data_IF_774213957393
#
_entry.id   IF_774213957393
#
_cell.length_a   1.000
_cell.length_b   1.000
_cell.length_c   1.000
_cell.angle_alpha   90.00
_cell.angle_beta   90.00
_cell.angle_gamma   90.00
#
_symmetry.space_group_name_H-M   'P 1'
#
loop_
_entity.id
_entity.type
_entity.pdbx_description
1 polymer ?
#
# COMPACT_ATOMS: atom_id res chain seq x y z
N UNK A 1 -4.76 -16.18 -5.13
CA UNK A 1 -4.67 -15.71 -3.78
C UNK A 1 -5.49 -16.39 -2.92
N UNK A 2 -5.13 -16.35 -1.58
CA UNK A 2 -6.43 -17.27 -0.61
C UNK A 2 -6.77 -16.59 0.61
N UNK A 3 -8.06 -16.28 0.62
CA UNK A 3 -8.79 -15.76 1.26
C UNK A 3 -8.42 -15.74 3.07
N UNK A 4 -8.78 -15.17 3.45
CA UNK A 4 -8.24 -15.06 5.15
C UNK A 4 -9.18 -14.24 6.11
N UNK A 5 -10.40 -13.61 5.40
CA UNK A 5 -11.57 -13.04 6.07
C UNK A 5 -12.01 -11.55 5.85
N UNK A 6 -13.29 -11.40 6.30
CA UNK A 6 -13.41 -9.66 6.29
C UNK A 6 -12.33 -9.18 7.10
N UNK A 7 -12.02 -7.97 6.66
CA UNK A 7 -11.48 -6.55 7.26
C UNK A 7 -12.05 -5.20 6.74
N UNK A 8 -11.82 -4.50 7.94
CA UNK A 8 -12.52 -3.32 8.32
C UNK A 8 -11.67 -2.21 7.65
N UNK A 9 -12.12 -0.90 7.21
CA UNK A 9 -11.53 0.09 6.51
C UNK A 9 -10.57 0.86 7.75
N UNK A 10 -10.89 0.12 9.09
CA UNK A 10 -10.01 0.93 10.38
C UNK A 10 -8.51 0.20 10.40
N UNK A 11 -8.68 -1.24 9.82
CA UNK A 11 -7.59 -2.14 9.73
C UNK A 11 -6.81 -1.51 8.14
N UNK A 12 -7.06 -1.26 7.64
CA UNK A 12 -6.43 -0.54 6.08
C UNK A 12 -5.84 0.98 6.49
N UNK A 13 -6.59 1.83 7.17
CA UNK A 13 -6.44 3.00 7.93
C UNK A 13 -4.55 2.85 9.12
N UNK A 14 -4.75 1.68 9.81
CA UNK A 14 -3.71 1.37 10.43
C UNK A 14 -2.75 0.94 9.46
N UNK A 15 -2.82 -0.49 8.62
CA UNK A 15 -1.94 -0.97 7.58
C UNK A 15 -1.03 0.40 7.00
N UNK A 16 -2.14 1.63 6.49
CA UNK A 16 -1.35 2.41 5.44
C UNK A 16 0.06 3.16 6.77
N UNK A 17 -0.58 3.49 8.04
CA UNK A 17 0.34 4.12 8.80
C UNK A 17 1.80 2.85 9.19
N UNK A 18 1.32 2.18 9.18
CA UNK A 18 2.06 1.36 9.87
C UNK A 18 3.58 1.06 8.06
N UNK A 19 3.05 0.77 7.41
CA UNK A 19 3.70 0.74 6.12
C UNK A 19 4.45 2.31 6.44
N UNK A 20 4.44 3.51 6.40
CA UNK A 20 4.81 4.48 6.59
C UNK A 20 5.57 5.07 7.07
N UNK A 21 5.24 5.01 8.88
CA UNK A 21 5.90 5.31 9.58
C UNK A 21 7.63 5.11 9.88
N UNK A 22 8.11 4.32 9.09
CA UNK A 22 9.01 4.11 8.84
C UNK A 22 9.51 3.63 7.35
N UNK A 23 8.57 4.21 6.70
CA UNK A 23 9.66 5.05 5.16
C UNK A 23 10.35 6.34 5.29
N UNK A 24 11.14 5.84 4.30
CA UNK A 24 12.23 7.05 4.37
C UNK A 24 11.67 7.86 3.40
N UNK A 25 10.64 7.85 2.89
CA UNK A 25 9.66 9.03 2.19
C UNK A 25 8.81 9.56 2.67
N UNK A 26 7.84 9.00 3.86
CA UNK A 26 6.51 9.59 4.70
C UNK A 26 6.96 9.40 5.99
N UNK A 27 8.16 9.29 6.51
CA UNK A 27 8.25 9.00 7.97
C UNK A 27 8.37 10.75 8.11
N UNK A 28 9.10 11.61 7.85
CA UNK A 28 8.42 13.03 8.44
C UNK A 28 7.31 13.32 8.54
N UNK A 29 6.69 12.81 7.38
CA UNK A 29 4.82 13.59 7.42
C UNK A 29 4.52 13.07 8.60
N UNK A 30 4.85 11.61 8.74
CA UNK A 30 3.94 10.51 9.81
C UNK A 30 4.26 11.15 11.20
N UNK A 31 5.40 11.50 11.74
CA UNK A 31 5.94 12.38 12.52
C UNK A 31 5.37 13.28 12.94
N UNK A 32 5.25 14.90 11.57
CA UNK A 32 4.89 15.80 11.87
C UNK A 32 3.40 16.10 12.06
N UNK A 33 2.65 14.74 11.56
CA UNK A 33 1.51 14.48 11.33
C UNK A 33 0.79 14.36 12.94
N UNK A 34 1.38 13.50 13.72
CA UNK A 34 1.55 12.99 14.99
C UNK A 34 1.44 13.79 16.33
N UNK A 35 2.70 14.71 15.55
CA UNK A 35 2.69 16.05 16.39
C UNK A 35 1.96 16.98 16.37
N UNK A 36 1.07 16.92 15.20
CA UNK A 36 0.17 17.94 15.02
C UNK A 36 -1.39 17.89 16.04
N UNK A 37 -1.44 16.26 15.53
CA UNK A 37 -2.86 16.01 16.12
C UNK A 37 -2.66 15.43 18.00
N UNK A 38 -1.33 15.93 18.76
CA UNK A 38 -0.96 15.78 19.99
C UNK A 38 -1.23 14.62 20.16
N UNK A 39 -0.45 13.17 19.23
CA UNK A 39 -0.69 12.30 19.51
C UNK A 39 0.59 11.44 19.67
N UNK A 40 1.37 10.59 19.73
CA UNK A 40 2.34 9.41 20.13
C UNK A 40 2.63 8.34 18.58
N UNK A 41 3.22 7.76 19.07
CA UNK A 41 3.71 6.65 17.67
C UNK A 41 2.82 5.77 18.27
N UNK A 42 2.79 5.02 19.68
CA UNK A 42 1.54 4.39 20.05
C UNK A 42 0.50 4.47 19.90
N UNK A 43 -0.24 5.00 18.91
CA UNK A 43 -1.39 5.25 17.79
C UNK A 43 -1.06 4.08 16.98
N UNK A 44 -0.11 3.83 16.43
CA UNK A 44 -0.12 3.06 15.20
C UNK A 44 0.83 1.87 15.80
N UNK A 45 1.58 2.13 16.94
CA UNK A 45 2.41 0.54 17.60
C UNK A 45 1.17 -0.21 18.48
N UNK A 46 1.01 0.46 19.34
CA UNK A 46 -0.16 -0.36 20.06
C UNK A 46 -1.80 0.14 19.54
N UNK A 47 -2.08 -0.38 18.68
CA UNK A 47 -3.41 0.44 18.15
C UNK A 47 -4.80 -0.66 18.74
N UNK A 48 -5.38 0.55 19.68
CA UNK A 48 -7.12 -0.03 20.07
C UNK A 48 -8.16 0.21 19.15
N UNK A 49 -8.34 -0.92 17.86
CA UNK A 49 -9.38 -0.78 16.93
C UNK A 49 -10.96 -1.37 17.54
N UNK A 50 -11.23 -1.10 18.67
CA UNK A 50 -12.63 -0.89 19.01
C UNK A 50 -12.40 0.52 19.48
N UNK A 51 -11.72 1.30 19.89
CA UNK A 51 -11.64 2.54 20.44
C UNK A 51 -12.17 3.99 19.14
N UNK A 52 -13.22 4.30 18.90
CA UNK A 52 -13.47 4.90 17.94
C UNK A 52 -13.12 6.72 17.93
N UNK A 53 -12.64 6.88 19.23
CA UNK A 53 -12.09 8.23 19.19
C UNK A 53 -9.92 8.00 18.92
N UNK A 54 -9.20 6.85 18.93
CA UNK A 54 -8.23 6.29 18.00
C UNK A 54 -8.61 5.86 16.57
N UNK A 55 -9.24 5.47 16.24
CA UNK A 55 -9.59 5.37 14.90
C UNK A 55 -10.07 6.49 14.12
N UNK A 56 -10.68 7.71 14.65
CA UNK A 56 -11.14 9.02 14.34
C UNK A 56 -9.87 9.48 14.17
N UNK A 57 -8.67 9.47 15.13
CA UNK A 57 -7.48 10.20 14.88
C UNK A 57 -6.18 9.29 13.67
N UNK A 58 -6.47 8.20 14.15
CA UNK A 58 -5.29 7.64 12.69
C UNK A 58 -6.15 7.88 11.45
N UNK A 59 -7.57 8.18 11.19
CA UNK A 59 -7.93 9.07 10.16
C UNK A 59 -7.54 10.08 10.05
N UNK A 60 -7.86 11.22 11.01
CA UNK A 60 -7.09 12.27 10.75
C UNK A 60 -5.71 12.66 10.18
N UNK A 61 -4.56 11.46 10.84
CA UNK A 61 -3.30 11.43 11.01
C UNK A 61 -3.00 10.72 9.35
N UNK A 62 -3.88 9.82 8.41
CA UNK A 62 -3.84 9.69 7.18
C UNK A 62 -4.36 10.46 6.42
N UNK A 63 -5.57 11.52 6.68
CA UNK A 63 -5.99 12.61 5.91
C UNK A 63 -4.61 13.63 6.11
N UNK A 64 -4.25 13.77 7.01
CA UNK A 64 -3.04 15.17 6.79
C UNK A 64 -1.96 15.02 6.17
N UNK A 65 -1.92 14.05 5.13
CA UNK A 65 -0.46 13.81 4.30
C UNK A 65 -0.83 13.34 3.22
N UNK A 66 -2.40 11.77 3.38
CA UNK A 66 -2.16 11.32 2.12
C UNK A 66 -4.10 11.81 1.38
N UNK A 67 -4.32 12.59 2.44
CA UNK A 67 -5.63 13.18 1.95
C UNK A 67 -7.00 12.26 1.98
N UNK A 68 -6.77 11.43 3.37
CA UNK A 68 -7.84 10.14 3.16
C UNK A 68 -9.50 10.53 3.03
N UNK A 69 -10.08 11.36 4.16
CA UNK A 69 -11.20 12.05 4.55
C UNK A 69 -11.58 12.91 3.27
N UNK A 70 -10.85 13.87 2.99
CA UNK A 70 -10.62 14.85 1.83
C UNK A 70 -10.81 14.38 0.77
N UNK A 71 -10.70 12.55 0.47
CA UNK A 71 -10.49 12.02 -0.68
C UNK A 71 -9.99 12.72 -1.76
N UNK A 72 -8.67 12.81 -1.64
CA UNK A 72 -8.02 13.86 -2.76
C UNK A 72 -6.43 12.58 -2.93
N UNK A 73 -5.23 13.01 -3.63
CA UNK A 73 -4.17 12.58 -3.92
C UNK A 73 -4.48 10.99 -4.15
N UNK A 74 -3.72 9.93 -3.61
CA UNK A 74 -4.19 8.34 -3.47
C UNK A 74 -5.57 8.11 -3.46
N UNK A 75 -6.24 8.65 -2.94
CA UNK A 75 -7.88 8.35 -2.92
C UNK A 75 -8.88 9.28 -3.68
N UNK A 76 -8.24 10.16 -4.12
CA UNK A 76 -9.25 10.87 -5.36
C UNK A 76 -9.75 9.69 -5.94
N UNK A 77 -11.64 9.68 -5.98
CA UNK A 77 -12.28 8.98 -6.62
C UNK A 77 -12.75 7.65 -6.05
N UNK A 78 -11.94 7.36 -5.29
CA UNK A 78 -11.79 5.70 -4.23
C UNK A 78 -12.88 5.87 -4.08
N UNK A 79 -13.80 4.90 -4.19
CA UNK A 79 -15.68 4.65 -3.74
C UNK A 79 -15.46 4.42 -2.21
N UNK A 80 -16.35 5.30 -1.47
CA UNK A 80 -17.14 5.31 0.07
C UNK A 80 -17.56 4.36 0.19
N UNK A 81 -17.83 3.17 -0.55
CA UNK A 81 -18.71 2.45 -0.38
C UNK A 81 -17.85 0.46 -0.41
N UNK A 82 -16.79 1.10 -0.77
CA UNK A 82 -15.11 -0.27 -0.35
C UNK A 82 -15.23 -0.62 0.50
N UNK A 83 -15.57 -1.79 0.27
CA UNK A 83 -15.69 -3.26 1.40
C UNK A 83 -14.31 -3.73 1.28
N UNK A 84 -13.66 -4.54 2.31
CA UNK A 84 -12.10 -5.10 2.60
C UNK A 84 -12.29 -6.34 2.98
N UNK A 85 -11.51 -7.05 2.22
CA UNK A 85 -10.91 -8.23 2.93
C UNK A 85 -9.54 -8.83 2.85
N UNK A 86 -9.10 -9.58 3.53
CA UNK A 86 -7.50 -10.14 3.72
C UNK A 86 -7.58 -11.37 2.80
N UNK A 87 -6.36 -11.61 2.30
CA UNK A 87 -5.77 -11.97 1.60
C UNK A 87 -4.38 -12.37 1.80
N UNK A 88 -3.70 -13.71 2.03
CA UNK A 88 -2.95 -14.12 1.39
C UNK A 88 -2.33 -14.08 0.17
N UNK A 89 -1.57 -13.69 -0.50
CA UNK A 89 -0.55 -13.32 -1.90
C UNK A 89 -0.07 -14.65 -1.85
N UNK A 90 -0.45 -15.14 -3.70
CA UNK A 90 0.50 -16.60 -3.82
C UNK A 90 1.26 -16.36 -5.00
N UNK A 91 2.05 -17.00 -5.86
CA UNK A 91 3.58 -16.49 -6.69
C UNK A 91 2.45 -16.03 -8.34
N UNK A 92 1.53 -16.59 -8.58
CA UNK A 92 0.32 -16.41 -9.69
C UNK A 92 -0.47 -14.95 -9.13
N UNK A 93 -0.53 -14.26 -8.35
CA UNK A 93 -1.09 -12.66 -7.84
C UNK A 93 0.00 -12.07 -8.33
N UNK A 94 1.47 -12.29 -8.13
CA UNK A 94 1.91 -11.46 -8.30
C UNK A 94 2.81 -10.95 -9.88
N UNK A 95 2.12 -11.86 -10.59
CA UNK A 95 2.65 -12.28 -12.16
C UNK A 95 1.29 -11.08 -12.74
N UNK A 96 0.13 -11.10 -11.98
CA UNK A 96 -1.15 -10.10 -12.59
C UNK A 96 -1.34 -8.66 -11.71
N UNK A 97 -0.52 -8.72 -10.64
CA UNK A 97 -0.54 -7.62 -9.66
C UNK A 97 0.01 -6.23 -10.33
N UNK A 98 -1.12 -5.07 -10.26
CA UNK A 98 -0.64 -3.98 -10.79
C UNK A 98 -0.36 -3.14 -10.00
N UNK A 99 0.53 -1.83 -10.45
CA UNK A 99 0.79 -0.40 -10.04
C UNK A 99 -0.65 0.59 -10.37
N UNK A 100 -1.13 0.98 -9.61
CA UNK A 100 -1.58 2.44 -9.90
C UNK A 100 -1.31 2.87 -10.80
N UNK A 101 -2.34 3.54 -11.53
CA UNK A 101 -1.96 4.65 -13.17
C UNK A 101 -0.97 5.78 -12.55
N UNK A 102 -0.09 5.54 -12.14
CA UNK A 102 0.76 6.87 -11.92
C UNK A 102 1.82 6.88 -12.60
N UNK A 103 2.28 8.46 -13.14
CA UNK A 103 3.39 8.57 -13.71
C UNK A 103 4.68 7.63 -14.06
N UNK A 104 5.21 7.69 -12.66
CA UNK A 104 6.34 6.69 -11.85
C UNK A 104 6.28 5.16 -12.26
N UNK A 105 5.45 4.84 -12.06
CA UNK A 105 4.95 3.40 -12.22
C UNK A 105 4.86 3.32 -13.53
N UNK A 106 4.00 4.19 -14.52
CA UNK A 106 3.91 3.49 -15.63
C UNK A 106 5.30 3.55 -16.71
N UNK A 107 5.77 4.43 -16.09
CA UNK A 107 7.37 4.71 -16.94
C UNK A 107 8.18 3.34 -16.48
N UNK A 108 8.26 2.87 -15.11
CA UNK A 108 8.97 1.46 -14.35
C UNK A 108 8.70 0.44 -15.64
N UNK A 109 7.70 0.56 -15.68
CA UNK A 109 6.82 -0.96 -16.27
C UNK A 109 6.58 -0.77 -17.84
N UNK A 110 6.76 0.02 -18.40
CA UNK A 110 6.49 0.16 -19.77
C UNK A 110 5.60 0.54 -19.95
N UNK A 111 4.69 1.48 -19.64
CA UNK A 111 2.93 1.74 -19.23
C UNK A 111 1.94 -0.02 -18.99
N UNK A 112 2.64 -0.89 -18.90
CA UNK A 112 1.93 -1.98 -18.87
C UNK A 112 1.25 -1.86 -17.56
N UNK A 113 2.23 -1.32 -16.18
CA UNK A 113 1.39 -1.57 -15.29
C UNK A 113 1.74 -2.84 -14.24
N UNK A 114 1.94 -3.63 -15.21
CA UNK A 114 2.36 -4.88 -14.09
C UNK A 114 3.36 -4.69 -13.46
N UNK A 115 3.44 -5.34 -12.11
CA UNK A 115 4.77 -5.88 -11.45
C UNK A 115 6.02 -6.29 -11.87
N UNK A 116 5.36 -7.22 -12.22
CA UNK A 116 6.81 -8.36 -12.91
C UNK A 116 7.30 -7.39 -14.05
N UNK A 117 6.40 -6.77 -15.18
CA UNK A 117 7.40 -5.62 -15.53
C UNK A 117 8.19 -4.79 -15.07
N UNK A 118 8.32 -4.10 -14.12
CA UNK A 118 8.45 -2.96 -13.08
C UNK A 118 9.74 -3.77 -12.21
N UNK A 119 9.53 -4.82 -11.64
CA UNK A 119 10.80 -5.58 -11.55
C UNK A 119 11.66 -6.31 -12.39
N UNK A 120 11.64 -6.17 -13.62
CA UNK A 120 12.00 -6.68 -14.73
C UNK A 120 13.16 -4.94 -15.15
N UNK A 121 12.58 -4.19 -15.23
CA UNK A 121 12.87 -3.09 -15.44
C UNK A 121 14.21 -2.31 -14.56
N UNK A 122 13.81 -2.17 -12.94
CA UNK A 122 14.46 -1.41 -12.04
C UNK A 122 15.73 -1.42 -12.11
N UNK A 123 16.27 -2.60 -12.18
CA UNK A 123 17.88 -2.93 -12.38
C UNK A 123 18.46 -2.02 -13.05
N UNK A 124 17.90 -1.85 -14.48
CA UNK A 124 18.52 -0.39 -15.19
C UNK A 124 18.41 1.06 -14.52
N UNK A 125 17.28 1.00 -13.63
CA UNK A 125 17.60 2.18 -12.85
C UNK A 125 17.32 2.63 -11.33
N UNK A 126 18.49 2.02 -10.83
CA UNK A 126 18.78 1.91 -9.93
C UNK A 126 19.06 3.24 -8.67
N UNK A 127 19.15 4.20 -9.10
CA UNK A 127 19.44 5.01 -8.78
C UNK A 127 18.03 6.60 -9.29
N UNK A 128 17.07 6.22 -9.73
CA UNK A 128 15.93 7.15 -9.79
C UNK A 128 15.47 6.95 -8.17
N UNK A 129 15.48 8.87 -7.93
CA UNK A 129 15.14 9.50 -6.75
C UNK A 129 13.74 8.93 -6.33
N UNK A 130 12.61 8.57 -6.92
CA UNK A 130 11.51 8.20 -6.67
C UNK A 130 11.27 6.41 -6.19
N UNK A 131 12.34 5.98 -6.75
CA UNK A 131 12.08 4.32 -6.97
C UNK A 131 13.27 4.01 -5.67
N UNK A 132 14.29 4.85 -5.28
CA UNK A 132 15.49 4.75 -4.80
C UNK A 132 15.25 3.65 -3.23
N UNK A 133 13.87 3.80 -2.86
CA UNK A 133 13.80 3.16 -1.63
C UNK A 133 13.26 1.18 -1.65
N UNK A 134 13.58 0.77 -2.98
CA UNK A 134 13.37 -0.42 -3.54
C UNK A 134 14.76 -1.21 -3.09
N UNK A 135 15.51 -0.40 -3.47
CA UNK A 135 17.02 -1.30 -2.75
C UNK A 135 16.72 -1.23 -1.67
N UNK A 136 16.62 -0.40 -0.45
CA UNK A 136 16.80 -0.73 0.88
C UNK A 136 15.47 -1.81 1.06
N UNK A 137 14.35 -2.05 0.95
CA UNK A 137 13.59 -2.74 1.00
C UNK A 137 14.24 -4.15 0.09
N UNK A 138 14.51 -4.41 -1.12
CA UNK A 138 15.03 -5.74 -1.13
C UNK A 138 16.13 -6.36 -0.37
N UNK A 139 17.12 -5.51 -0.03
CA UNK A 139 18.16 -5.95 1.04
C UNK A 139 17.07 -6.49 2.41
N UNK A 140 16.20 -6.03 2.61
CA UNK A 140 15.74 -6.04 4.04
C UNK A 140 14.78 -7.55 4.09
N UNK A 141 14.31 -7.14 2.53
CA UNK A 141 13.26 -8.57 2.23
C UNK A 141 14.39 -10.21 1.68
N UNK A 142 15.61 -9.66 1.73
CA UNK A 142 16.86 -10.85 1.53
C UNK A 142 16.95 -11.06 2.77
N UNK A 143 17.43 -10.30 4.00
CA UNK A 143 17.76 -10.65 4.88
C UNK A 143 16.74 -11.17 6.33
N UNK A 144 15.17 -11.23 5.53
CA UNK A 144 14.09 -12.41 6.40
C UNK A 144 13.22 -10.96 7.01
N UNK A 145 13.38 -9.55 6.65
CA UNK A 145 12.53 -8.68 7.49
C UNK A 145 10.94 -8.92 6.77
N UNK A 146 10.12 -8.80 7.14
CA UNK A 146 8.71 -9.14 7.67
C UNK A 146 8.35 -7.15 7.34
N UNK A 147 6.97 -7.23 6.50
CA UNK A 147 6.83 -5.74 6.45
C UNK A 147 5.37 -5.70 6.38
N UNK A 148 4.77 -4.33 6.69
CA UNK A 148 3.09 -4.23 6.77
C UNK A 148 2.62 -5.35 5.30
N UNK A 149 1.14 -4.94 5.69
CA UNK A 149 0.38 -6.08 4.65
C UNK A 149 0.19 -4.82 3.45
N UNK A 150 0.27 -5.27 1.89
CA UNK A 150 0.14 -4.53 0.69
C UNK A 150 -1.51 -4.07 0.67
N UNK A 151 -1.92 -3.14 0.44
CA UNK A 151 -2.82 -2.60 -0.01
C UNK A 151 -3.42 -2.43 -1.34
N UNK A 152 -4.48 -3.20 -1.61
CA UNK A 152 -5.12 -3.30 -2.84
C UNK A 152 -6.48 -3.17 -3.49
N UNK A 153 -6.65 -2.49 -4.40
CA UNK A 153 -8.04 -2.37 -5.11
C UNK A 153 -8.17 -3.98 -6.18
N UNK A 154 -9.12 -4.14 -5.92
CA UNK A 154 -9.51 -5.21 -7.04
C UNK A 154 -10.35 -4.52 -8.43
N UNK A 155 -9.43 -5.03 -8.99
CA UNK A 155 -10.61 -4.79 -10.94
C UNK A 155 -12.09 -5.66 -10.82
N UNK A 156 -12.96 -5.53 -11.91
CA UNK A 156 -13.96 -5.87 -12.43
C UNK A 156 -13.55 -7.33 -13.00
N UNK A 157 -12.65 -8.00 -12.94
CA UNK A 157 -12.06 -9.15 -13.64
C UNK A 157 -11.41 -9.89 -12.40
N UNK A 158 -11.07 -9.66 -11.24
CA UNK A 158 -10.35 -9.67 -10.34
C UNK A 158 -8.53 -9.90 -10.07
N UNK A 159 -8.59 -9.14 -11.08
CA UNK A 159 -6.76 -8.42 -10.82
C UNK A 159 -7.00 -7.94 -9.58
N UNK A 160 -5.86 -7.03 -9.28
CA UNK A 160 -5.59 -6.36 -7.98
C UNK A 160 -4.70 -5.67 -8.45
N UNK A 161 -4.59 -3.78 -8.23
CA UNK A 161 -4.09 -2.62 -8.22
C UNK A 161 -3.57 -2.35 -6.92
N UNK A 162 -2.65 -2.09 -6.79
CA UNK A 162 -1.69 -1.48 -5.53
C UNK A 162 -2.42 0.18 -5.51
N UNK A 163 -3.00 0.46 -3.99
CA UNK A 163 -3.24 1.08 -3.24
C UNK A 163 -2.15 1.76 -2.67
N UNK A 164 -1.10 0.93 -1.87
CA UNK A 164 0.20 0.73 -0.58
C UNK A 164 0.97 -0.22 -1.52
N UNK A 165 2.13 0.01 -1.03
CA UNK A 165 3.21 -1.15 -1.29
C UNK A 165 3.66 -1.57 -2.39
N UNK A 166 3.55 -0.68 -3.53
CA UNK A 166 4.72 -0.62 -4.81
C UNK A 166 5.76 -0.75 -5.20
N UNK A 167 6.45 -0.33 -4.06
CA UNK A 167 7.95 -1.00 -3.70
C UNK A 167 8.07 -1.97 -3.49
N UNK A 168 7.46 -2.54 -2.05
CA UNK A 168 7.12 -3.76 -1.91
C UNK A 168 6.84 -5.16 -2.66
N UNK A 169 6.26 -4.61 -3.04
CA UNK A 169 5.35 -5.60 -4.15
C UNK A 169 6.69 -5.73 -5.50
N UNK A 170 7.43 -4.65 -5.82
CA UNK A 170 8.62 -4.92 -7.06
C UNK A 170 9.67 -5.64 -6.21
N UNK A 171 10.50 -5.41 -4.87
CA UNK A 171 11.22 -6.23 -4.62
C UNK A 171 11.26 -7.36 -4.17
N UNK A 172 9.84 -7.61 -3.46
CA UNK A 172 9.57 -9.33 -3.52
C UNK A 172 9.25 -10.13 -5.17
N UNK A 173 8.62 -9.24 -5.79
CA UNK A 173 9.06 -10.01 -7.18
C UNK A 173 10.42 -10.22 -7.72
N UNK A 174 11.31 -9.25 -7.37
CA UNK A 174 12.81 -9.18 -8.08
C UNK A 174 13.50 -10.65 -7.14
N UNK A 175 13.64 -10.75 -6.44
CA UNK A 175 13.72 -11.98 -5.33
C UNK A 175 12.87 -13.15 -5.51
N UNK A 176 11.86 -13.52 -5.94
CA UNK A 176 10.95 -14.16 -6.00
C UNK A 176 10.38 -14.36 -4.56
N UNK A 177 10.16 -13.87 -3.63
CA UNK A 177 9.63 -13.90 -2.56
C UNK A 177 8.04 -13.20 -2.04
N UNK A 178 7.77 -14.79 -1.63
CA UNK A 178 6.04 -14.39 -1.77
C UNK A 178 6.17 -15.04 -0.58
N UNK A 179 6.53 -15.28 -0.01
CA UNK A 179 5.64 -16.36 1.50
C UNK A 179 5.43 -15.03 2.31
N UNK A 180 4.40 -15.62 2.76
CA UNK A 180 3.42 -15.05 4.13
C UNK A 180 3.07 -13.39 3.45
N UNK A 181 3.13 -12.99 2.22
CA UNK A 181 2.55 -11.44 1.92
C UNK A 181 1.23 -11.35 2.12
N UNK A 182 0.75 -10.93 2.89
CA UNK A 182 -0.55 -10.71 3.06
C UNK A 182 -1.29 -9.03 2.63
N UNK A 183 -2.34 -8.89 1.90
CA UNK A 183 -2.87 -7.96 1.17
C UNK A 183 -4.15 -7.62 1.84
N UNK A 184 -4.68 -6.37 2.04
CA UNK A 184 -5.87 -5.86 2.45
C UNK A 184 -6.68 -5.46 1.18
N UNK A 185 -7.46 -6.09 0.52
CA UNK A 185 -8.35 -5.91 -0.83
C UNK A 185 -9.34 -5.16 -0.81
N UNK A 186 -9.74 -3.69 -1.31
CA UNK A 186 -10.84 -3.16 -1.70
C UNK A 186 -11.74 -3.93 -3.27
N UNK A 187 -13.26 -3.82 -2.70
CA UNK A 187 -13.74 -4.32 -3.33
C UNK A 187 -14.97 -3.28 -3.58
N UNK A 188 -15.42 -2.51 -5.07
CA UNK A 188 -16.75 -1.45 -4.96
C UNK A 188 -17.04 -2.18 -6.18
N UNK A 189 -18.49 -1.71 -6.82
CA UNK A 189 -19.23 -1.54 -7.88
C UNK A 189 -18.89 -0.87 -8.79
N UNK A 190 -18.26 0.51 -8.09
CA UNK A 190 -17.47 1.86 -9.00
C UNK A 190 -16.10 1.76 -8.64
N UNK A 191 -15.41 0.50 -8.15
CA UNK A 191 -13.93 0.69 -7.80
C UNK A 191 -13.12 1.34 -9.06
N UNK A 192 -13.81 1.16 -10.22
CA UNK A 192 -13.19 1.84 -12.06
C UNK A 192 -13.27 3.83 -11.72
N UNK A 193 -13.93 3.73 -10.91
CA UNK A 193 -13.71 5.79 -10.74
C UNK A 193 -12.65 6.30 -10.01
N UNK A 194 -11.73 5.26 -9.22
CA UNK A 194 -10.71 5.61 -8.69
C UNK A 194 -9.72 6.53 -9.67
N UNK A 195 -9.17 7.55 -9.19
CA UNK A 195 -8.61 7.84 -10.18
C UNK A 195 -7.40 7.25 -11.15
N UNK A 196 -6.43 6.23 -10.12
CA UNK A 196 -5.42 5.72 -10.61
C UNK A 196 -5.84 3.81 -10.88
N UNK A 197 -7.15 3.95 -11.13
CA UNK A 197 -7.87 2.71 -11.85
C UNK A 197 -6.57 2.24 -13.22
#
# INVERSE_FOLDING_TARGET
MIERGTATEEEMVLAFLRAEINSSRFDEFVVQGLATIGRLRELIDEPNLADSAENSARRTLLDFYRGYERRILVFLGFPPDATWRRVLLEEGDFFRLRYANHPTWCQLSDGTRLVSRGAENFPQRPDDPELYQINGILEAVRRGNHFPELIAAEDNNGGLILLEGASRATAYMMDRRFHEVQALVASSQSIWQWHWF
#
